data_IF_545530225738
#
_entry.id   IF_545530225738
#
_cell.length_a   1.000
_cell.length_b   1.000
_cell.length_c   1.000
_cell.angle_alpha   90.00
_cell.angle_beta   90.00
_cell.angle_gamma   90.00
#
_symmetry.space_group_name_H-M   'P 1'
#
loop_
_entity.id
_entity.type
_entity.pdbx_description
1 polymer ?
#
# COMPACT_ATOMS: atom_id res chain seq x y z
N UNK A 1 -24.18 -19.60 0.66
CA UNK A 1 -23.70 -19.53 -0.47
C UNK A 1 -22.81 -17.90 -0.85
N UNK A 2 -24.33 -17.25 -0.24
CA UNK A 2 -23.55 -15.22 -0.62
C UNK A 2 -22.50 -15.19 0.71
N UNK A 3 -22.90 -16.04 1.94
CA UNK A 3 -21.27 -15.10 2.58
C UNK A 3 -20.43 -16.00 2.72
N UNK A 4 -19.83 -16.84 1.70
CA UNK A 4 -18.95 -18.04 1.13
C UNK A 4 -18.34 -17.13 0.54
N UNK A 5 -18.73 -16.63 -0.68
CA UNK A 5 -17.92 -15.45 -1.50
C UNK A 5 -17.64 -14.06 -0.62
N UNK A 6 -18.59 -13.29 0.07
CA UNK A 6 -18.18 -12.46 0.34
C UNK A 6 -16.66 -12.75 1.37
N UNK A 7 -16.26 -13.67 2.15
CA UNK A 7 -15.53 -14.25 2.92
C UNK A 7 -14.25 -14.44 1.98
N UNK A 8 -14.35 -15.41 0.54
CA UNK A 8 -13.62 -15.10 -0.18
C UNK A 8 -12.70 -13.64 -0.66
N UNK A 9 -13.34 -12.78 -1.20
CA UNK A 9 -13.38 -11.71 -1.28
C UNK A 9 -12.43 -10.64 -0.50
N UNK A 10 -13.06 -10.77 0.67
CA UNK A 10 -12.85 -10.43 2.18
C UNK A 10 -11.03 -10.99 2.13
N UNK A 11 -10.89 -12.24 2.26
CA UNK A 11 -9.34 -12.61 1.77
C UNK A 11 -8.23 -11.94 0.59
N UNK A 12 -9.29 -12.09 -0.42
CA UNK A 12 -8.31 -11.63 -2.17
C UNK A 12 -8.02 -10.27 -1.24
N UNK A 13 -9.12 -9.35 -1.13
CA UNK A 13 -8.39 -7.39 -0.51
C UNK A 13 -7.64 -7.50 0.33
N UNK A 14 -7.72 -8.39 1.38
CA UNK A 14 -7.11 -8.59 2.26
C UNK A 14 -5.09 -8.57 2.14
N UNK A 15 -5.40 -9.54 1.13
CA UNK A 15 -3.97 -10.57 0.45
C UNK A 15 -3.25 -8.69 -0.21
N UNK A 16 -4.20 -8.72 -1.45
CA UNK A 16 -3.88 -7.22 -2.21
C UNK A 16 -3.35 -6.10 -1.23
N UNK A 17 -3.89 -5.75 0.02
CA UNK A 17 -3.03 -4.91 0.80
C UNK A 17 -2.10 -5.45 1.20
N UNK A 18 -1.56 -6.65 1.92
CA UNK A 18 -0.80 -6.96 2.05
C UNK A 18 0.46 -6.82 0.95
N UNK A 19 0.07 -7.06 -0.60
CA UNK A 19 1.03 -7.11 -1.25
C UNK A 19 2.06 -5.86 -1.76
N UNK A 20 0.95 -4.83 -2.03
CA UNK A 20 0.52 -3.43 -1.70
C UNK A 20 1.44 -2.83 -0.90
N UNK A 21 1.71 -3.19 0.73
CA UNK A 21 2.68 -2.64 1.59
C UNK A 21 3.36 -3.14 1.36
N UNK A 22 4.38 -4.10 0.72
CA UNK A 22 5.41 -4.84 0.67
C UNK A 22 5.99 -3.81 -0.88
N UNK A 23 5.32 -3.41 -1.10
CA UNK A 23 5.64 -2.05 -2.38
C UNK A 23 5.68 -0.83 -1.72
N UNK A 24 5.19 -0.68 -0.77
CA UNK A 24 4.99 0.73 -0.14
C UNK A 24 6.43 0.43 0.53
N UNK A 25 6.95 -0.59 1.27
CA UNK A 25 8.29 -0.63 2.02
C UNK A 25 9.28 -0.34 1.10
N UNK A 26 9.33 -0.87 -0.21
CA UNK A 26 10.41 -1.10 -0.92
C UNK A 26 10.35 0.85 -1.17
N UNK A 27 9.46 1.11 -2.18
CA UNK A 27 9.34 2.43 -2.02
C UNK A 27 10.01 3.55 -1.60
N UNK A 28 9.40 3.22 -0.50
CA UNK A 28 9.78 4.39 1.24
C UNK A 28 11.20 3.83 1.49
N UNK A 29 11.70 2.47 1.24
CA UNK A 29 13.75 2.01 1.75
C UNK A 29 13.96 2.76 0.17
N UNK A 30 13.51 2.81 -0.84
CA UNK A 30 14.31 3.60 -1.87
C UNK A 30 14.47 4.92 -1.68
N UNK A 31 13.61 5.80 -1.35
CA UNK A 31 13.32 7.54 -0.76
C UNK A 31 14.58 7.34 0.03
N UNK A 32 14.37 6.65 1.04
CA UNK A 32 15.27 7.07 2.11
C UNK A 32 17.16 6.70 1.49
N UNK A 33 17.57 6.02 1.29
CA UNK A 33 18.56 5.82 0.53
C UNK A 33 18.93 6.78 -0.63
N UNK A 34 17.85 7.10 -1.23
CA UNK A 34 18.59 8.34 -2.17
C UNK A 34 18.69 9.50 -1.55
N UNK A 35 17.68 9.84 -0.73
CA UNK A 35 17.94 10.85 0.42
C UNK A 35 19.34 10.58 1.14
N UNK A 36 19.84 9.69 1.62
CA UNK A 36 21.45 9.44 2.54
C UNK A 36 22.34 9.81 1.52
N UNK A 37 22.36 10.08 0.12
CA UNK A 37 23.03 9.90 -0.81
C UNK A 37 23.28 11.50 -0.96
N UNK A 38 22.32 12.59 -0.49
CA UNK A 38 22.82 13.61 -0.71
C UNK A 38 22.88 14.35 -2.48
N UNK A 39 22.16 13.57 -3.06
CA UNK A 39 22.78 14.04 -4.56
C UNK A 39 21.69 14.91 -4.92
N UNK A 40 22.03 16.34 -4.91
CA UNK A 40 21.16 17.33 -5.18
C UNK A 40 20.22 17.16 -6.39
N UNK A 41 20.84 16.52 -7.87
CA UNK A 41 20.08 15.98 -9.14
C UNK A 41 19.03 15.24 -8.48
N UNK A 42 19.28 14.65 -7.28
CA UNK A 42 17.88 12.97 -7.68
C UNK A 42 16.82 13.58 -6.01
N UNK A 43 16.46 15.23 -6.13
CA UNK A 43 15.67 15.91 -5.02
C UNK A 43 14.40 15.43 -5.71
N UNK A 44 13.95 15.69 -7.13
CA UNK A 44 13.01 15.63 -7.78
C UNK A 44 12.54 14.12 -7.57
N UNK A 45 13.40 13.19 -8.03
CA UNK A 45 13.00 11.91 -8.05
C UNK A 45 12.85 11.15 -6.52
N UNK A 46 13.00 11.68 -5.34
CA UNK A 46 13.16 11.77 -3.84
C UNK A 46 11.54 12.22 -3.76
N UNK A 47 11.06 13.08 -4.16
CA UNK A 47 9.72 13.84 -4.07
C UNK A 47 8.96 13.18 -5.03
N UNK A 48 8.99 12.58 -5.79
CA UNK A 48 8.29 11.82 -6.72
C UNK A 48 7.58 10.41 -5.81
N UNK A 49 8.70 9.38 -5.51
CA UNK A 49 8.88 8.31 -4.67
C UNK A 49 7.98 8.69 -3.86
N UNK A 50 8.26 9.98 -2.71
CA UNK A 50 7.86 10.31 -1.28
C UNK A 50 6.08 10.20 -1.35
N UNK A 51 5.64 11.08 -2.81
CA UNK A 51 4.63 11.10 -2.96
C UNK A 51 3.48 9.72 -3.55
N UNK A 52 4.50 9.14 -4.35
CA UNK A 52 3.62 7.81 -4.95
C UNK A 52 3.78 6.84 -3.30
N UNK A 53 4.64 7.06 -2.59
CA UNK A 53 4.68 5.96 -1.32
C UNK A 53 3.41 6.04 -0.67
N UNK A 54 3.28 8.14 -0.46
CA UNK A 54 2.15 8.50 -0.27
C UNK A 54 0.78 7.52 0.08
N UNK A 55 0.33 7.97 -1.71
CA UNK A 55 -0.70 7.65 -2.41
C UNK A 55 -1.12 6.12 -2.21
N UNK A 56 0.08 5.69 -2.02
CA UNK A 56 -0.06 4.10 -2.20
C UNK A 56 -0.28 3.56 -0.94
N UNK A 57 0.19 4.34 0.08
CA UNK A 57 -0.09 4.06 1.44
C UNK A 57 -1.79 4.24 2.11
N UNK A 58 -2.70 5.20 0.89
CA UNK A 58 -3.87 5.83 1.69
C UNK A 58 -4.60 4.49 0.76
N UNK A 59 -4.05 3.96 -0.59
CA UNK A 59 -4.53 3.23 -1.03
C UNK A 59 -4.61 1.29 0.13
N UNK A 60 -3.40 1.40 0.66
CA UNK A 60 -3.72 0.39 1.77
C UNK A 60 -4.88 0.15 2.35
N UNK A 61 -4.68 1.22 3.24
CA UNK A 61 -5.41 1.69 3.90
C UNK A 61 -7.17 1.57 3.42
N UNK A 62 -7.54 2.20 2.95
CA UNK A 62 -8.67 1.93 1.74
C UNK A 62 -9.17 0.69 1.57
N UNK A 63 -8.05 -0.47 1.06
CA UNK A 63 -8.44 -1.92 1.15
C UNK A 63 -8.67 -2.71 2.02
N UNK A 64 -7.89 -1.99 3.45
CA UNK A 64 -7.63 -2.68 4.69
C UNK A 64 -9.36 -2.19 5.09
N UNK A 65 -9.83 -1.17 5.30
CA UNK A 65 -10.94 -0.70 5.99
C UNK A 65 -12.02 -1.56 4.94
N UNK A 66 -11.96 -1.78 3.53
CA UNK A 66 -13.08 -2.82 3.13
C UNK A 66 -13.22 -4.34 3.22
N UNK A 67 -11.72 -4.45 3.23
CA UNK A 67 -11.70 -5.92 4.10
C UNK A 67 -12.26 -6.18 5.23
N UNK A 68 -12.32 -5.38 6.47
CA UNK A 68 -12.96 -5.00 7.63
C UNK A 68 -14.43 -4.84 7.34
N UNK A 69 -14.76 -4.10 6.74
CA UNK A 69 -15.93 -4.17 6.50
C UNK A 69 -17.06 -5.09 6.15
N UNK A 70 -15.87 -5.55 5.05
CA UNK A 70 -16.83 -7.47 4.17
C UNK A 70 -16.71 -8.32 5.22
N UNK A 71 -15.76 -8.50 6.18
CA UNK A 71 -15.55 -9.23 7.62
C UNK A 71 -17.14 -9.05 8.64
N UNK A 72 -17.50 -7.75 8.66
CA UNK A 72 -18.66 -7.73 9.44
C UNK A 72 -19.73 -8.04 8.80
N UNK A 73 -19.24 -7.99 7.54
CA UNK A 73 -21.28 -8.55 6.63
C UNK A 73 -20.97 -9.78 6.20
N UNK A 74 -20.48 -10.44 6.97
CA UNK A 74 -20.59 -12.23 6.44
C UNK A 74 -20.67 -12.64 7.42
#
# INVERSE_FOLDING_TARGET
MAATHLKEMQADVQDAALQLEMLYQMLSGHALFLRSRNIDHLIDDVLLIENQAGALALSIQDLKGAALRMGEAA
#
